data_IF_147640880950
#
_entry.id   IF_147640880950
#
_cell.length_a   1.000
_cell.length_b   1.000
_cell.length_c   1.000
_cell.angle_alpha   90.00
_cell.angle_beta   90.00
_cell.angle_gamma   90.00
#
_symmetry.space_group_name_H-M   'P 1'
#
loop_
_entity.id
_entity.type
_entity.pdbx_description
1 polymer ?
#
# COMPACT_ATOMS: atom_id res chain seq x y z
N UNK A 1 23.71 -17.72 21.02
CA UNK A 1 23.35 -16.41 21.23
C UNK A 1 21.94 -16.31 21.60
N UNK A 2 21.46 -16.35 23.43
CA UNK A 2 20.43 -16.17 23.58
C UNK A 2 19.73 -14.50 23.47
N UNK A 3 18.89 -13.90 22.46
CA UNK A 3 18.17 -12.73 22.46
C UNK A 3 17.76 -12.73 23.44
N UNK A 4 18.39 -11.74 24.86
CA UNK A 4 17.54 -11.65 26.05
C UNK A 4 16.42 -10.34 25.48
N UNK A 5 15.35 -10.59 25.14
CA UNK A 5 14.02 -10.02 24.79
C UNK A 5 13.78 -8.95 26.51
N UNK A 6 13.16 -7.87 26.32
CA UNK A 6 12.92 -6.90 27.57
C UNK A 6 11.72 -7.40 28.45
N UNK A 7 11.45 -7.83 29.20
CA UNK A 7 10.51 -7.71 29.70
C UNK A 7 9.05 -7.41 29.26
N UNK A 8 9.02 -6.04 29.11
CA UNK A 8 8.37 -4.43 28.47
C UNK A 8 7.98 -5.07 26.92
N UNK A 9 8.69 -5.66 26.67
CA UNK A 9 8.58 -5.92 24.83
C UNK A 9 8.34 -7.04 24.70
N UNK A 10 7.86 -7.92 25.91
CA UNK A 10 7.43 -9.39 25.68
C UNK A 10 5.75 -8.73 26.31
N UNK A 11 5.59 -8.19 27.21
CA UNK A 11 4.15 -7.53 27.75
C UNK A 11 3.73 -6.63 26.37
N UNK A 12 3.81 -6.19 25.42
CA UNK A 12 3.32 -5.32 24.77
C UNK A 12 3.47 -6.18 23.49
N UNK A 13 4.44 -7.29 22.95
CA UNK A 13 3.70 -8.29 22.03
C UNK A 13 3.05 -8.88 22.59
N UNK A 14 3.04 -9.74 23.63
CA UNK A 14 1.74 -10.46 24.00
C UNK A 14 0.21 -9.85 23.86
N UNK A 15 0.24 -8.46 24.43
CA UNK A 15 -1.19 -7.59 24.42
C UNK A 15 -1.80 -7.39 22.65
N UNK A 16 -1.16 -7.72 21.58
CA UNK A 16 -1.22 -7.26 19.97
C UNK A 16 -1.16 -9.12 19.30
N UNK A 17 0.00 -9.90 19.76
CA UNK A 17 0.36 -10.80 19.51
C UNK A 17 0.26 -11.80 20.42
N UNK A 18 -0.29 -13.16 19.94
CA UNK A 18 -0.07 -14.62 20.36
C UNK A 18 1.05 -15.00 20.30
N UNK A 19 2.25 -15.74 20.78
CA UNK A 19 3.51 -16.07 20.67
C UNK A 19 3.21 -17.71 20.58
N UNK A 20 2.64 -17.99 18.79
CA UNK A 20 2.90 -19.47 18.57
C UNK A 20 4.00 -20.62 19.21
N UNK A 21 3.58 -21.40 20.30
CA UNK A 21 4.84 -22.20 20.92
C UNK A 21 5.54 -23.00 19.78
N UNK A 22 4.89 -23.49 19.00
CA UNK A 22 4.95 -24.57 17.55
C UNK A 22 5.54 -24.23 16.52
N UNK A 23 5.62 -23.22 16.29
CA UNK A 23 6.38 -22.40 15.03
C UNK A 23 7.20 -21.37 15.72
N UNK A 24 7.19 -20.81 16.68
CA UNK A 24 7.63 -19.67 17.16
C UNK A 24 7.71 -18.29 16.63
N UNK A 25 6.56 -18.29 15.81
CA UNK A 25 5.86 -17.08 15.02
C UNK A 25 4.97 -16.24 16.10
N UNK A 26 5.28 -14.96 15.75
CA UNK A 26 4.09 -13.91 16.38
C UNK A 26 2.44 -14.78 15.86
N UNK A 27 1.68 -14.49 16.19
CA UNK A 27 0.09 -15.05 15.49
C UNK A 27 -0.44 -13.51 15.80
N UNK A 28 -0.66 -12.64 14.89
CA UNK A 28 -2.28 -11.92 14.31
C UNK A 28 -3.35 -12.45 15.40
N UNK A 29 -3.86 -11.02 16.01
CA UNK A 29 -5.05 -11.15 16.46
C UNK A 29 -5.97 -11.96 15.82
N UNK A 30 -6.98 -12.51 15.53
CA UNK A 30 -8.01 -13.33 14.73
C UNK A 30 -8.92 -12.36 14.40
N UNK A 31 -9.50 -12.10 13.09
CA UNK A 31 -10.54 -11.39 12.42
C UNK A 31 -11.34 -11.25 13.51
N UNK A 32 -12.02 -12.26 14.09
CA UNK A 32 -13.35 -12.82 14.84
C UNK A 32 -12.87 -12.20 16.14
N UNK A 33 -11.93 -11.83 16.39
CA UNK A 33 -11.49 -10.94 18.33
C UNK A 33 -11.47 -9.31 17.82
N UNK A 34 -11.55 -8.77 16.52
CA UNK A 34 -11.59 -7.30 16.13
C UNK A 34 -12.55 -6.82 16.84
N UNK A 35 -12.42 -5.45 17.80
CA UNK A 35 -13.62 -4.81 18.28
C UNK A 35 -13.47 -3.86 16.82
N UNK A 36 -14.94 -3.72 16.63
CA UNK A 36 -15.19 -2.81 15.57
C UNK A 36 -16.02 -1.65 16.25
N UNK A 37 -15.29 -0.45 15.21
CA UNK A 37 -15.82 0.59 16.17
C UNK A 37 -17.32 1.07 16.11
N UNK A 38 -18.15 1.67 16.73
CA UNK A 38 -20.01 1.88 16.40
C UNK A 38 -19.28 2.69 15.47
N UNK A 39 -20.76 2.71 14.32
CA UNK A 39 -20.69 3.39 13.26
C UNK A 39 -21.17 4.41 13.66
N UNK A 40 -20.43 5.94 14.21
CA UNK A 40 -20.89 7.26 14.20
C UNK A 40 -21.00 7.65 12.47
N UNK A 41 -22.28 8.53 12.59
CA UNK A 41 -22.85 9.31 11.42
C UNK A 41 -21.21 10.60 10.63
N UNK A 42 -20.39 10.11 10.07
CA UNK A 42 -19.31 10.72 9.33
C UNK A 42 -19.86 12.68 9.20
N UNK A 43 -19.44 13.60 10.14
CA UNK A 43 -20.06 14.99 9.45
C UNK A 43 -19.45 15.31 7.90
N UNK A 44 -20.63 16.01 7.62
CA UNK A 44 -20.20 16.23 5.89
C UNK A 44 -19.06 16.80 5.58
N UNK A 45 -18.16 17.61 6.49
CA UNK A 45 -17.01 18.34 6.30
C UNK A 45 -15.75 17.30 6.51
N UNK A 46 -16.01 15.88 6.57
CA UNK A 46 -15.06 15.04 6.26
C UNK A 46 -15.20 13.92 4.76
N UNK A 47 -16.38 14.28 4.18
CA UNK A 47 -16.88 14.01 2.95
C UNK A 47 -15.60 14.22 1.80
N UNK A 48 -15.72 13.07 1.39
CA UNK A 48 -14.62 12.93 -0.07
C UNK A 48 -15.81 13.58 -1.29
N UNK A 49 -15.36 15.09 -1.71
CA UNK A 49 -15.49 15.65 -2.87
C UNK A 49 -14.68 15.37 -3.78
N UNK A 50 -15.26 14.42 -4.69
CA UNK A 50 -14.99 14.48 -6.06
C UNK A 50 -15.41 15.75 -6.97
N UNK A 51 -14.81 16.15 -7.19
CA UNK A 51 -14.68 17.49 -8.45
C UNK A 51 -14.42 16.91 -10.28
N UNK A 52 -15.47 17.29 -10.93
CA UNK A 52 -14.72 16.33 -11.87
C UNK A 52 -14.27 17.75 -13.22
N UNK A 53 -12.78 17.80 -13.00
CA UNK A 53 -12.09 18.20 -13.63
C UNK A 53 -12.55 17.86 -15.03
N UNK A 54 -13.17 18.37 -16.05
CA UNK A 54 -13.31 18.29 -17.40
C UNK A 54 -13.47 16.82 -17.89
N UNK A 55 -14.46 16.22 -18.59
CA UNK A 55 -14.97 14.87 -19.03
C UNK A 55 -13.41 14.15 -19.47
N UNK A 56 -13.52 13.02 -18.95
CA UNK A 56 -12.36 12.56 -18.96
C UNK A 56 -12.12 11.83 -20.44
N UNK A 57 -13.14 11.65 -20.73
CA UNK A 57 -13.50 10.79 -22.05
C UNK A 57 -13.19 11.97 -23.63
N UNK A 58 -12.98 13.00 -23.10
CA UNK A 58 -13.21 13.81 -24.09
C UNK A 58 -11.86 13.59 -24.91
N UNK A 59 -10.60 13.32 -24.61
CA UNK A 59 -9.40 12.73 -25.26
C UNK A 59 -9.24 11.72 -25.21
N UNK A 60 -10.36 10.19 -25.21
CA UNK A 60 -10.00 8.81 -25.51
C UNK A 60 -10.14 8.45 -26.78
N UNK A 61 -9.63 8.23 -27.75
CA UNK A 61 -9.27 7.72 -29.03
C UNK A 61 -10.93 7.13 -29.01
N UNK A 62 -11.36 7.24 -30.29
CA UNK A 62 -12.92 6.42 -30.76
C UNK A 62 -12.38 4.71 -30.60
N UNK A 63 -13.10 4.03 -29.94
CA UNK A 63 -12.91 2.73 -30.54
C UNK A 63 -14.12 1.88 -31.30
N UNK A 64 -13.79 1.16 -31.97
CA UNK A 64 -14.42 0.41 -33.01
C UNK A 64 -16.02 -0.20 -32.78
N UNK A 65 -17.25 0.25 -32.66
CA UNK A 65 -18.48 -0.12 -32.21
C UNK A 65 -18.27 -2.00 -32.16
N UNK A 66 -18.49 -2.63 -33.20
CA UNK A 66 -18.04 -4.36 -33.59
C UNK A 66 -16.75 -5.00 -33.49
N UNK A 67 -16.12 -5.29 -32.50
CA UNK A 67 -15.05 -6.17 -32.39
C UNK A 67 -15.21 -7.29 -33.55
N UNK A 68 -14.18 -7.80 -33.85
CA UNK A 68 -14.10 -8.93 -35.32
C UNK A 68 -14.89 -9.97 -34.31
N UNK A 69 -15.51 -10.81 -34.71
CA UNK A 69 -15.31 -12.40 -34.15
C UNK A 69 -14.43 -13.20 -33.33
N UNK A 70 -14.76 -13.18 -32.17
CA UNK A 70 -13.76 -13.79 -31.25
C UNK A 70 -13.80 -15.20 -31.73
N UNK A 71 -12.63 -15.39 -31.71
CA UNK A 71 -12.28 -17.33 -32.39
C UNK A 71 -11.29 -17.38 -31.20
N UNK A 72 -11.76 -18.13 -30.32
CA UNK A 72 -10.62 -18.47 -29.00
C UNK A 72 -9.90 -19.39 -29.96
N UNK A 73 -8.48 -19.16 -30.27
CA UNK A 73 -7.45 -20.02 -30.92
C UNK A 73 -6.81 -19.88 -29.20
N UNK A 74 -5.90 -21.12 -29.21
CA UNK A 74 -4.83 -21.26 -28.13
C UNK A 74 -3.79 -20.28 -27.91
N UNK A 75 -3.81 -19.22 -28.82
CA UNK A 75 -2.47 -18.62 -28.93
C UNK A 75 -3.00 -16.86 -29.50
N UNK A 76 -2.56 -15.77 -29.57
CA UNK A 76 -2.56 -14.58 -30.45
C UNK A 76 -1.98 -15.03 -31.67
N UNK A 77 -2.71 -14.77 -32.74
CA UNK A 77 -2.27 -14.38 -33.93
C UNK A 77 -1.39 -13.29 -33.89
N UNK A 78 -0.51 -13.32 -35.07
CA UNK A 78 0.81 -12.29 -34.75
C UNK A 78 0.02 -11.22 -35.72
N UNK A 79 -0.96 -10.90 -36.05
CA UNK A 79 -1.54 -9.50 -36.21
C UNK A 79 -2.40 -9.19 -34.90
N UNK A 80 -2.61 -9.96 -33.90
CA UNK A 80 -3.64 -9.51 -32.70
C UNK A 80 -2.06 -9.23 -31.86
N UNK A 81 -1.05 -9.85 -31.94
CA UNK A 81 -0.24 -9.74 -30.67
C UNK A 81 0.45 -7.98 -31.37
N UNK A 82 0.56 -7.67 -32.72
CA UNK A 82 0.87 -6.30 -33.12
C UNK A 82 0.12 -5.07 -33.06
N UNK A 83 -1.12 -5.68 -32.90
CA UNK A 83 -2.53 -4.85 -31.86
C UNK A 83 -2.16 -4.55 -30.72
N UNK A 84 -2.01 -5.44 -30.24
CA UNK A 84 -1.94 -5.32 -28.20
C UNK A 84 -0.64 -4.30 -28.12
N UNK A 85 0.85 -4.93 -28.78
CA UNK A 85 1.84 -4.05 -29.02
C UNK A 85 1.68 -2.53 -29.34
N UNK A 86 1.06 -1.98 -30.35
CA UNK A 86 0.31 -0.83 -30.82
C UNK A 86 -0.83 -0.26 -29.49
N UNK A 87 -1.43 -0.89 -28.83
CA UNK A 87 -2.21 -0.55 -28.24
C UNK A 87 -1.01 -0.04 -26.52
N UNK A 88 -0.26 -0.94 -26.02
CA UNK A 88 0.40 -1.01 -24.64
C UNK A 88 1.57 0.37 -25.39
N UNK A 89 2.49 0.25 -26.48
CA UNK A 89 2.85 2.08 -26.85
C UNK A 89 1.92 2.90 -26.97
N UNK A 90 0.72 3.42 -27.30
CA UNK A 90 -0.18 4.13 -27.33
C UNK A 90 -0.84 4.74 -26.45
N UNK A 91 -0.62 3.59 -25.13
CA UNK A 91 -1.22 3.97 -23.47
C UNK A 91 -0.10 3.76 -23.00
N UNK A 92 1.32 4.18 -22.72
CA UNK A 92 2.50 3.74 -22.13
C UNK A 92 2.33 4.37 -21.02
N UNK A 93 1.89 5.80 -20.88
CA UNK A 93 1.38 6.57 -19.63
C UNK A 93 0.76 6.44 -18.85
N UNK A 94 -0.26 5.23 -19.11
CA UNK A 94 -0.96 4.58 -18.66
C UNK A 94 -0.74 3.59 -17.22
N UNK A 95 0.30 3.33 -17.70
CA UNK A 95 1.30 2.11 -16.92
C UNK A 95 2.07 2.60 -16.02
N UNK A 96 2.98 1.72 -14.92
CA UNK A 96 3.80 2.33 -14.36
C UNK A 96 4.80 0.96 -14.66
N UNK A 97 6.26 1.20 -15.48
CA UNK A 97 6.89 0.32 -15.58
C UNK A 97 8.08 0.01 -14.34
N UNK A 98 8.42 1.46 -13.69
CA UNK A 98 8.65 1.53 -12.47
C UNK A 98 8.08 2.36 -11.12
N UNK A 99 8.90 2.57 -9.95
CA UNK A 99 8.29 2.78 -9.04
C UNK A 99 8.14 4.42 -8.97
N UNK A 100 9.01 5.22 -10.00
CA UNK A 100 9.39 6.74 -10.06
C UNK A 100 8.24 7.16 -10.83
N UNK A 101 7.74 6.25 -12.04
CA UNK A 101 6.38 6.15 -12.76
C UNK A 101 5.37 6.08 -11.99
N UNK A 102 5.12 6.13 -10.94
CA UNK A 102 3.84 5.55 -10.08
C UNK A 102 3.13 6.91 -10.04
N UNK A 103 1.79 7.01 -11.09
CA UNK A 103 0.70 7.77 -10.49
C UNK A 103 0.18 8.29 -9.37
N UNK A 104 0.09 9.67 -9.78
CA UNK A 104 -0.47 10.24 -8.63
C UNK A 104 -2.27 10.78 -8.30
N UNK A 105 -2.44 11.28 -7.80
CA UNK A 105 -3.86 11.60 -8.00
C UNK A 105 -3.85 13.27 -8.35
N UNK A 106 -4.56 14.07 -9.18
CA UNK A 106 -4.06 14.87 -9.38
C UNK A 106 -4.73 15.80 -8.53
N UNK A 107 -4.75 17.11 -7.83
CA UNK A 107 -5.27 17.55 -6.19
C UNK A 107 -6.29 18.26 -6.67
N UNK A 108 -6.01 18.86 -8.32
CA UNK A 108 -7.76 19.35 -8.70
C UNK A 108 -8.61 18.39 -8.82
N UNK A 109 -8.74 17.11 -9.17
CA UNK A 109 -9.93 16.37 -9.41
C UNK A 109 -10.28 15.55 -7.65
N UNK A 110 -9.16 15.36 -7.10
CA UNK A 110 -9.42 14.82 -5.74
C UNK A 110 -8.42 15.29 -4.94
N UNK A 111 -9.23 16.44 -3.65
CA UNK A 111 -8.46 16.87 -2.51
C UNK A 111 -8.09 16.26 -1.34
N UNK A 112 -7.87 16.79 -1.09
CA UNK A 112 -7.11 16.19 0.57
C UNK A 112 -7.47 15.43 1.38
N UNK A 113 -8.09 14.42 1.26
CA UNK A 113 -8.35 13.78 1.98
C UNK A 113 -8.15 14.06 4.14
N UNK A 114 -9.54 14.59 4.92
CA UNK A 114 -9.59 14.56 6.29
C UNK A 114 -9.79 14.04 6.66
N UNK A 115 -8.79 12.81 7.50
CA UNK A 115 -9.46 11.75 8.32
C UNK A 115 -9.80 12.63 9.83
N UNK A 116 -11.34 12.37 9.87
CA UNK A 116 -12.08 12.70 10.61
C UNK A 116 -11.42 11.94 12.05
N UNK A 117 -10.99 12.81 13.34
CA UNK A 117 -10.21 12.64 14.70
C UNK A 117 -11.63 12.47 15.65
N UNK A 118 -11.54 11.89 16.40
CA UNK A 118 -12.47 11.78 17.84
C UNK A 118 -10.67 12.47 18.82
N UNK A 119 -11.41 13.42 20.11
CA UNK A 119 -10.60 13.78 20.69
C UNK A 119 -9.82 13.01 21.23
N UNK A 120 -8.42 12.73 21.72
CA UNK A 120 -7.84 11.53 21.78
C UNK A 120 -6.47 12.24 22.28
N UNK A 121 -5.47 11.28 23.08
CA UNK A 121 -4.30 11.65 23.21
C UNK A 121 -3.62 10.88 22.71
N UNK A 122 -2.36 11.46 21.47
CA UNK A 122 -1.38 10.77 20.52
C UNK A 122 -1.16 10.08 20.90
N UNK A 123 -0.63 8.69 20.24
CA UNK A 123 -0.21 7.61 20.99
C UNK A 123 1.63 7.52 20.05
N UNK A 124 2.62 7.22 20.84
CA UNK A 124 3.70 7.22 20.84
C UNK A 124 4.54 5.59 20.98
N UNK A 125 4.27 5.28 20.10
CA UNK A 125 5.05 3.58 20.17
C UNK A 125 6.52 3.40 19.84
N UNK A 126 7.19 2.90 20.71
CA UNK A 126 8.67 2.35 20.13
C UNK A 126 8.55 1.40 19.27
N UNK A 127 9.54 1.57 18.42
CA UNK A 127 9.83 0.43 16.92
C UNK A 127 10.45 -0.65 17.29
N UNK A 128 9.87 -1.66 16.78
CA UNK A 128 11.02 -3.01 17.14
C UNK A 128 12.57 -2.59 16.42
N UNK A 129 13.14 -3.43 17.07
CA UNK A 129 14.63 -3.24 16.56
C UNK A 129 14.85 -4.10 15.53
N UNK A 130 15.17 -3.31 14.39
CA UNK A 130 15.71 -4.45 13.06
C UNK A 130 16.19 -5.04 13.17
N UNK A 131 16.59 -6.36 12.75
CA UNK A 131 17.55 -7.49 12.83
C UNK A 131 19.04 -6.96 12.09
N UNK A 132 20.20 -6.95 12.29
CA UNK A 132 21.32 -6.89 11.74
C UNK A 132 21.16 -7.45 10.04
N UNK A 133 20.80 -8.33 9.60
CA UNK A 133 20.69 -8.99 8.71
C UNK A 133 19.97 -7.70 7.70
N UNK A 134 19.11 -7.72 7.78
CA UNK A 134 18.14 -7.44 6.62
C UNK A 134 18.29 -5.22 6.78
N UNK A 135 19.13 -4.86 8.02
CA UNK A 135 18.90 -3.61 8.17
C UNK A 135 19.55 -2.61 6.92
N UNK A 136 20.57 -2.79 6.46
CA UNK A 136 20.92 -2.03 4.69
C UNK A 136 19.61 -2.41 3.77
N UNK A 137 18.89 -3.54 4.03
CA UNK A 137 17.97 -3.61 2.51
C UNK A 137 16.70 -2.87 3.33
N UNK A 138 16.35 -2.59 4.22
CA UNK A 138 15.27 -1.36 5.05
C UNK A 138 15.42 -0.42 4.62
N UNK A 139 16.94 0.05 5.20
CA UNK A 139 17.35 1.60 4.83
C UNK A 139 17.24 1.70 3.25
N UNK A 140 17.56 1.28 2.32
CA UNK A 140 17.56 1.34 0.89
C UNK A 140 16.29 1.43 0.49
N UNK A 141 15.29 0.57 0.97
CA UNK A 141 13.67 0.79 1.01
C UNK A 141 13.10 1.80 1.39
N UNK A 142 13.32 2.48 2.18
CA UNK A 142 13.23 3.98 3.21
C UNK A 142 13.52 4.63 1.86
N UNK A 143 14.88 4.60 1.61
CA UNK A 143 15.67 5.77 0.90
C UNK A 143 14.49 5.80 -0.71
N UNK A 144 14.19 4.98 -1.05
CA UNK A 144 13.72 4.24 -2.61
C UNK A 144 12.55 5.12 -2.03
N UNK A 145 11.65 5.35 -1.28
CA UNK A 145 10.34 5.55 -1.20
C UNK A 145 10.15 6.72 -0.99
N UNK A 146 11.18 7.20 -0.18
CA UNK A 146 11.50 9.16 0.18
C UNK A 146 11.88 9.52 -1.17
N UNK A 147 12.67 9.12 -2.33
CA UNK A 147 12.83 9.40 -3.56
C UNK A 147 11.64 9.14 -4.71
N UNK A 148 11.04 8.02 -4.18
CA UNK A 148 9.83 8.37 -5.17
C UNK A 148 8.17 9.25 -4.56
N UNK A 149 8.75 10.07 -2.83
CA UNK A 149 7.92 10.60 -2.73
C UNK A 149 6.34 9.97 -2.07
N UNK A 150 7.02 8.83 -2.00
CA UNK A 150 5.88 8.14 -1.11
C UNK A 150 5.59 8.52 0.34
N UNK A 151 6.77 8.63 0.64
CA UNK A 151 7.27 8.83 2.31
C UNK A 151 7.86 10.38 2.34
N UNK A 152 7.05 10.85 3.16
CA UNK A 152 7.60 12.49 3.86
C UNK A 152 8.71 12.86 5.25
N UNK A 153 9.75 13.49 5.19
CA UNK A 153 9.54 13.23 6.88
C UNK A 153 8.96 14.20 7.46
N UNK A 154 9.07 13.77 8.90
CA UNK A 154 7.93 14.69 9.37
C UNK A 154 8.12 14.59 11.44
N UNK A 155 8.04 15.51 12.03
CA UNK A 155 7.95 15.43 12.92
C UNK A 155 6.79 15.35 13.80
N UNK A 156 5.86 14.25 13.72
CA UNK A 156 4.67 14.55 14.25
C UNK A 156 4.51 13.41 15.68
N UNK A 157 3.02 14.04 16.09
CA UNK A 157 3.16 13.10 17.70
C UNK A 157 2.41 11.74 17.19
N UNK A 158 1.97 11.04 16.50
CA UNK A 158 1.78 9.92 15.95
C UNK A 158 2.78 8.87 16.23
N UNK A 159 3.10 7.78 16.20
CA UNK A 159 3.94 7.21 16.50
C UNK A 159 3.75 5.28 16.24
N UNK A 160 3.67 5.16 15.01
CA UNK A 160 3.37 3.36 14.84
C UNK A 160 4.36 2.52 15.18
N UNK A 161 4.30 1.55 15.47
CA UNK A 161 5.21 0.41 15.13
C UNK A 161 4.80 -0.30 13.87
N UNK A 162 6.00 -0.57 13.30
CA UNK A 162 6.55 -1.32 11.82
C UNK A 162 7.23 -1.71 11.92
N UNK A 163 7.40 -2.85 10.95
CA UNK A 163 8.12 -4.33 10.53
C UNK A 163 8.11 -4.75 9.75
N UNK A 164 9.40 -5.78 9.30
CA UNK A 164 8.88 -6.54 8.00
C UNK A 164 8.90 -7.74 8.16
N UNK A 165 8.16 -7.67 6.78
CA UNK A 165 7.95 -9.26 6.43
C UNK A 165 8.94 -9.58 4.88
N UNK A 166 9.07 -10.70 4.85
CA UNK A 166 9.65 -11.64 3.49
C UNK A 166 8.58 -11.73 3.03
N UNK A 167 8.47 -10.86 1.69
CA UNK A 167 7.49 -11.64 0.74
C UNK A 167 7.80 -13.27 0.28
N UNK A 168 6.62 -14.05 -0.41
CA UNK A 168 6.51 -15.37 -0.99
C UNK A 168 7.81 -15.36 -1.76
N UNK A 169 8.42 -14.29 -2.50
CA UNK A 169 9.60 -14.79 -3.37
C UNK A 169 10.50 -15.00 -2.46
N UNK A 170 10.46 -14.94 -0.86
CA UNK A 170 11.72 -15.16 0.20
C UNK A 170 13.02 -14.15 0.15
N UNK A 171 12.94 -13.05 -0.41
CA UNK A 171 14.14 -12.69 -0.95
C UNK A 171 13.24 -10.38 -0.83
N UNK A 172 12.55 -10.74 -1.54
CA UNK A 172 11.50 -8.99 -0.99
C UNK A 172 10.81 -8.89 0.26
N UNK A 173 12.02 -7.92 0.80
CA UNK A 173 10.71 -7.10 2.05
C UNK A 173 9.28 -6.43 1.51
N UNK A 174 8.96 -6.38 2.52
CA UNK A 174 7.41 -5.61 2.81
C UNK A 174 7.82 -4.41 4.44
N UNK A 175 7.41 -3.59 4.53
CA UNK A 175 7.20 -3.08 5.59
C UNK A 175 5.54 -2.85 6.25
N UNK A 176 5.69 -2.81 7.13
CA UNK A 176 3.93 -3.35 7.75
C UNK A 176 3.95 -2.28 8.95
#
# INVERSE_FOLDING_TARGET
TATTISPLTISVLHSTYQLDPIYHVLKCKPVARKVRLVPTSMPAEFWVEHWEAKDPLTNLPVLPTHPPPFVPARFLWPMELDLVWWLVREQEDAFAWDASERGTFQEDMFLPLKIAMLAHKPWIEQNIPIPPAIFHEVINIIKEKISAGVYKLSTLSYHSKWFCIVKKDGKSLCLI
#
